data_IF_955459856620
#
_entry.id   IF_955459856620
#
_cell.length_a   1.000
_cell.length_b   1.000
_cell.length_c   1.000
_cell.angle_alpha   90.00
_cell.angle_beta   90.00
_cell.angle_gamma   90.00
#
_symmetry.space_group_name_H-M   'P 1'
#
loop_
_entity.id
_entity.type
_entity.pdbx_description
1 polymer ?
#
# COMPACT_ATOMS: atom_id res chain seq x y z
N UNK A 1 7.60 -17.77 16.70
CA UNK A 1 7.42 -17.16 18.02
C UNK A 1 5.65 -16.46 17.43
N UNK A 2 4.59 -16.62 17.58
CA UNK A 2 3.19 -16.68 17.03
C UNK A 2 2.88 -15.62 17.94
N UNK A 3 2.53 -13.94 17.38
CA UNK A 3 2.45 -13.55 18.34
C UNK A 3 0.65 -12.96 17.88
N UNK A 4 0.00 -12.98 18.82
CA UNK A 4 -1.58 -12.55 18.41
C UNK A 4 -1.88 -11.02 19.20
N UNK A 5 -2.40 -10.39 18.34
CA UNK A 5 -3.63 -9.32 18.79
C UNK A 5 -4.81 -8.75 18.40
N UNK A 6 -5.20 -8.46 19.88
CA UNK A 6 -6.84 -8.54 19.91
C UNK A 6 -7.33 -6.60 20.03
N UNK A 7 -7.56 -6.18 19.32
CA UNK A 7 -8.04 -5.11 19.75
C UNK A 7 -9.55 -4.76 20.44
N UNK A 8 -9.47 -4.33 21.85
CA UNK A 8 -10.19 -4.31 22.65
C UNK A 8 -11.56 -3.26 22.38
N UNK A 9 -12.62 -3.67 21.64
CA UNK A 9 -13.58 -2.33 21.32
C UNK A 9 -15.07 -2.75 21.51
N UNK A 10 -15.21 -3.74 22.45
CA UNK A 10 -16.49 -3.87 23.24
C UNK A 10 -15.83 -5.32 24.59
N UNK A 11 -17.48 -5.38 25.00
CA UNK A 11 -17.21 -7.03 26.01
C UNK A 11 -16.83 -8.14 25.66
N UNK A 12 -17.17 -8.78 24.20
CA UNK A 12 -16.65 -9.74 23.72
C UNK A 12 -15.21 -10.19 23.19
N UNK A 13 -14.93 -8.75 23.48
CA UNK A 13 -12.77 -8.86 23.00
C UNK A 13 -12.44 -9.19 24.31
N UNK A 14 -13.05 -8.42 25.54
CA UNK A 14 -12.25 -9.06 26.90
C UNK A 14 -12.46 -10.21 26.98
N UNK A 15 -13.93 -10.86 26.81
CA UNK A 15 -14.26 -12.11 27.62
C UNK A 15 -13.20 -13.26 26.59
N UNK A 16 -12.90 -12.64 25.24
CA UNK A 16 -12.14 -13.62 24.13
C UNK A 16 -10.58 -13.66 25.13
N UNK A 17 -10.16 -12.56 25.21
CA UNK A 17 -9.04 -12.18 26.23
C UNK A 17 -8.25 -12.84 27.46
N UNK A 18 -9.55 -13.18 28.40
CA UNK A 18 -9.48 -13.66 29.93
C UNK A 18 -9.50 -15.49 29.22
N UNK A 19 -10.36 -16.07 28.30
CA UNK A 19 -10.28 -17.08 28.11
C UNK A 19 -8.86 -17.45 27.20
N UNK A 20 -8.45 -16.70 26.76
CA UNK A 20 -6.51 -17.00 26.34
C UNK A 20 -5.81 -16.72 27.39
N UNK A 21 -5.85 -16.26 27.82
CA UNK A 21 -5.13 -15.73 29.24
C UNK A 21 -5.30 -16.55 30.63
N UNK A 22 -6.02 -17.96 30.24
CA UNK A 22 -6.31 -18.94 31.14
C UNK A 22 -5.89 -20.26 30.32
N UNK A 23 -5.84 -20.42 28.86
CA UNK A 23 -4.95 -21.33 28.59
C UNK A 23 -3.73 -21.15 28.36
N UNK A 24 -2.95 -19.80 28.30
CA UNK A 24 -1.09 -20.22 28.32
C UNK A 24 -0.62 -20.90 28.85
N UNK A 25 0.73 -21.44 28.66
CA UNK A 25 1.54 -22.25 29.76
C UNK A 25 2.40 -20.75 30.75
N UNK A 26 2.58 -21.26 31.49
CA UNK A 26 3.52 -20.67 32.40
C UNK A 26 4.62 -19.98 32.05
N UNK A 27 5.08 -18.75 32.22
CA UNK A 27 5.76 -18.08 31.67
C UNK A 27 5.53 -17.13 30.51
N UNK A 28 4.54 -17.01 29.92
CA UNK A 28 3.66 -16.15 29.39
C UNK A 28 3.51 -15.11 29.59
N UNK A 29 3.99 -13.77 28.91
CA UNK A 29 4.08 -12.48 28.81
C UNK A 29 2.87 -11.85 28.35
N UNK A 30 2.00 -11.17 29.18
CA UNK A 30 0.57 -10.01 28.61
C UNK A 30 0.60 -8.95 28.57
N UNK A 31 0.94 -8.09 27.25
CA UNK A 31 1.26 -6.98 27.47
C UNK A 31 -0.19 -5.84 27.25
N UNK A 32 -1.11 -4.76 28.00
CA UNK A 32 -1.79 -4.26 27.34
C UNK A 32 -1.47 -2.64 26.89
N UNK A 33 -1.24 -2.43 26.08
CA UNK A 33 -1.32 -1.63 25.23
C UNK A 33 -2.33 -0.32 25.15
N UNK A 34 -2.56 1.00 25.71
CA UNK A 34 -3.28 2.16 24.63
C UNK A 34 -3.45 2.39 23.69
N UNK A 35 -4.69 2.54 22.70
CA UNK A 35 -4.60 2.51 21.33
C UNK A 35 -3.36 3.94 20.89
N UNK A 36 -2.85 3.72 20.36
CA UNK A 36 -2.05 4.86 20.21
C UNK A 36 -2.40 4.77 18.59
N UNK A 37 -2.40 6.15 18.27
CA UNK A 37 -2.72 6.31 17.07
C UNK A 37 -1.45 6.64 15.94
N UNK A 38 -0.38 6.04 16.58
CA UNK A 38 0.83 5.78 15.76
C UNK A 38 0.97 3.95 15.14
N UNK A 39 0.39 3.13 15.86
CA UNK A 39 -0.16 1.95 15.53
C UNK A 39 -0.25 2.26 13.65
N UNK A 40 -1.54 3.01 13.18
CA UNK A 40 -1.99 2.73 12.39
C UNK A 40 -0.71 3.58 10.96
N UNK A 41 -0.08 4.78 11.69
CA UNK A 41 1.03 5.50 10.53
C UNK A 41 2.46 4.45 10.80
N UNK A 42 2.74 3.56 11.95
CA UNK A 42 4.01 2.63 11.95
C UNK A 42 3.10 1.11 10.96
N UNK A 43 2.42 1.34 10.81
CA UNK A 43 1.52 -0.05 10.02
C UNK A 43 1.71 0.55 8.72
N UNK A 44 1.13 1.32 7.96
CA UNK A 44 1.37 2.31 6.64
C UNK A 44 2.58 2.16 6.19
N UNK A 45 3.57 2.63 6.87
CA UNK A 45 4.79 2.69 6.71
C UNK A 45 5.56 1.32 6.63
N UNK A 46 5.12 0.38 7.38
CA UNK A 46 6.00 -0.84 7.14
C UNK A 46 5.20 -1.51 5.52
N UNK A 47 3.94 -0.97 5.28
CA UNK A 47 2.98 -1.66 4.51
C UNK A 47 3.98 -0.82 3.14
N UNK A 48 3.73 0.34 2.87
CA UNK A 48 4.77 1.23 2.27
C UNK A 48 6.22 0.50 1.50
N UNK A 49 6.72 0.34 3.28
CA UNK A 49 8.43 -0.06 2.73
C UNK A 49 7.83 -1.74 2.31
N UNK A 50 7.10 -2.32 2.25
CA UNK A 50 7.42 -3.93 2.02
C UNK A 50 6.39 -3.78 0.49
N UNK A 51 5.74 -2.52 0.32
CA UNK A 51 5.58 -2.22 -1.45
C UNK A 51 7.13 -2.36 -2.67
N UNK A 52 7.95 -1.41 -1.60
CA UNK A 52 8.83 -0.38 -2.30
C UNK A 52 9.96 -1.94 -2.53
N UNK A 53 9.93 -2.56 -1.28
CA UNK A 53 10.90 -3.55 -1.07
C UNK A 53 11.02 -4.82 -2.45
N UNK A 54 9.30 -5.15 -2.46
CA UNK A 54 8.93 -6.27 -3.62
C UNK A 54 9.30 -5.60 -5.22
N UNK A 55 9.11 -4.35 -5.78
CA UNK A 55 9.14 -3.52 -6.58
C UNK A 55 10.80 -2.93 -6.85
N UNK A 56 11.54 -2.24 -6.62
CA UNK A 56 12.17 -1.78 -6.33
C UNK A 56 13.73 -2.52 -6.35
N UNK A 57 14.47 -2.73 -7.50
CA UNK A 57 15.63 -2.62 -7.47
C UNK A 57 16.59 -2.04 -7.02
N UNK A 58 17.93 -1.54 -6.20
CA UNK A 58 18.64 -1.24 -5.69
C UNK A 58 20.27 -1.05 -6.09
N UNK A 59 20.51 -1.13 -7.19
CA UNK A 59 21.87 -1.08 -7.55
C UNK A 59 22.32 -2.66 -7.84
N UNK A 60 21.12 -3.36 -8.16
CA UNK A 60 21.34 -4.78 -8.51
C UNK A 60 20.94 -5.74 -7.50
N UNK A 61 20.18 -5.16 -6.12
CA UNK A 61 20.11 -5.79 -4.92
C UNK A 61 18.51 -5.54 -4.31
N UNK A 62 17.84 -6.63 -4.49
CA UNK A 62 16.72 -6.36 -3.91
C UNK A 62 17.34 -6.29 -2.01
N UNK A 63 16.96 -5.24 -1.70
CA UNK A 63 16.40 -4.90 -0.02
C UNK A 63 15.45 -5.33 0.63
N UNK A 64 15.79 -5.51 1.87
CA UNK A 64 14.43 -5.87 2.35
C UNK A 64 13.75 -4.95 3.11
N UNK A 65 12.20 -4.80 3.67
CA UNK A 65 11.78 -3.56 3.95
C UNK A 65 12.89 -2.96 5.21
N UNK A 66 13.26 -3.72 5.89
CA UNK A 66 13.57 -3.61 7.25
C UNK A 66 15.00 -2.52 6.98
N UNK A 67 16.00 -2.76 5.54
CA UNK A 67 16.84 -1.89 5.57
C UNK A 67 16.44 -0.72 4.41
N UNK A 68 15.19 -0.85 3.82
CA UNK A 68 14.67 0.37 2.71
C UNK A 68 14.15 1.18 4.17
N UNK A 69 14.29 1.06 5.01
CA UNK A 69 13.63 1.62 6.30
C UNK A 69 14.99 2.64 6.72
N UNK A 70 16.00 1.98 7.40
CA UNK A 70 16.98 2.29 7.18
C UNK A 70 17.63 3.37 6.27
N UNK A 71 17.66 3.02 5.28
CA UNK A 71 18.33 4.25 3.78
C UNK A 71 17.56 5.09 3.70
N UNK A 72 16.23 5.41 4.33
CA UNK A 72 14.97 6.33 4.35
C UNK A 72 15.33 6.94 5.31
N UNK A 73 15.47 6.38 6.73
CA UNK A 73 15.78 7.02 7.95
C UNK A 73 17.25 8.12 7.64
N UNK A 74 17.97 7.13 7.38
CA UNK A 74 19.45 8.08 6.86
C UNK A 74 19.67 9.05 6.29
N UNK A 75 18.83 9.22 5.41
CA UNK A 75 18.54 10.41 4.51
C UNK A 75 17.59 11.55 5.56
N UNK A 76 17.02 11.18 6.49
CA UNK A 76 16.32 12.19 6.82
C UNK A 76 16.88 12.65 8.05
N UNK A 77 17.78 11.57 8.99
CA UNK A 77 18.68 11.99 10.32
C UNK A 77 19.99 11.93 9.93
N UNK A 78 20.83 13.02 10.32
CA UNK A 78 22.28 13.14 10.22
C UNK A 78 22.71 11.74 10.74
N UNK A 79 22.89 10.80 10.33
CA UNK A 79 23.25 9.39 11.64
C UNK A 79 24.92 9.98 11.45
N UNK A 80 25.25 9.10 12.97
CA UNK A 80 26.27 9.75 13.22
C UNK A 80 27.18 8.09 13.11
N UNK A 81 28.30 8.04 12.53
CA UNK A 81 29.10 7.01 11.96
C UNK A 81 30.08 6.60 12.88
N UNK A 82 30.19 5.59 13.97
CA UNK A 82 31.23 5.62 15.37
C UNK A 82 32.26 4.51 14.44
N UNK A 83 33.35 4.44 14.72
CA UNK A 83 34.15 3.12 14.74
C UNK A 83 33.32 1.93 15.50
N UNK A 84 33.94 0.73 14.89
CA UNK A 84 32.93 -0.30 15.42
C UNK A 84 34.43 -1.45 16.09
N UNK A 85 34.06 -2.40 17.11
CA UNK A 85 34.67 -3.20 17.70
C UNK A 85 36.19 -3.53 16.95
N UNK A 86 35.83 -4.14 15.62
CA UNK A 86 36.71 -4.76 14.77
C UNK A 86 37.16 -3.54 14.00
N UNK A 87 38.43 -4.05 13.69
CA UNK A 87 39.16 -2.90 12.40
C UNK A 87 38.46 -2.68 11.33
N UNK A 88 38.34 -1.54 10.59
CA UNK A 88 37.76 -1.08 9.39
C UNK A 88 35.86 -1.35 9.65
N UNK A 89 35.43 -1.73 10.41
CA UNK A 89 34.10 -1.51 10.57
C UNK A 89 33.71 -0.23 10.96
N UNK A 90 32.67 0.15 10.38
CA UNK A 90 31.71 1.37 10.61
C UNK A 90 30.21 0.84 11.36
N UNK A 91 29.81 1.88 12.06
CA UNK A 91 28.28 1.69 12.67
C UNK A 91 28.21 2.89 13.36
N UNK A 92 26.82 2.62 11.79
CA UNK A 92 25.78 3.76 12.06
C UNK A 92 24.82 3.73 13.01
N UNK A 93 24.70 4.88 14.25
CA UNK A 93 24.50 5.16 15.34
C UNK A 93 22.69 5.58 14.91
N UNK A 94 21.76 5.68 15.36
CA UNK A 94 20.83 6.92 16.00
C UNK A 94 19.68 6.61 15.19
N UNK A 95 19.50 5.32 13.84
CA UNK A 95 18.49 4.76 13.29
C UNK A 95 17.63 4.43 13.83
N UNK A 96 17.02 4.35 14.72
CA UNK A 96 15.70 3.71 15.80
C UNK A 96 14.45 4.74 15.93
N UNK A 97 13.67 4.17 14.11
CA UNK A 97 12.80 5.04 14.22
C UNK A 97 11.91 5.03 15.57
N UNK A 98 11.91 3.84 16.43
CA UNK A 98 11.32 3.96 17.38
C UNK A 98 11.38 4.74 18.74
N UNK A 99 12.22 5.44 18.40
CA UNK A 99 12.21 6.66 18.85
C UNK A 99 11.88 8.45 18.15
N UNK A 100 11.37 8.15 17.29
CA UNK A 100 11.15 9.01 16.46
C UNK A 100 9.41 9.63 17.02
N UNK A 101 9.88 10.86 16.90
CA UNK A 101 8.24 11.71 17.18
C UNK A 101 7.21 11.35 15.91
N UNK A 102 6.09 11.79 16.03
CA UNK A 102 5.19 11.51 15.21
C UNK A 102 5.11 12.53 13.88
N UNK A 103 5.84 13.81 14.02
CA UNK A 103 5.99 14.61 12.52
C UNK A 103 7.25 13.82 11.93
N UNK A 104 8.40 13.44 12.94
CA UNK A 104 9.11 12.70 12.11
C UNK A 104 8.69 11.34 11.42
N UNK A 105 8.41 10.69 11.66
CA UNK A 105 6.90 9.31 11.07
C UNK A 105 6.01 9.54 10.03
N UNK A 106 5.41 11.18 10.37
CA UNK A 106 4.45 11.44 9.06
C UNK A 106 5.84 12.04 7.77
N UNK A 107 7.10 12.84 8.07
CA UNK A 107 7.91 13.08 6.98
C UNK A 107 8.93 11.49 6.45
N UNK A 108 8.81 11.17 7.40
CA UNK A 108 8.96 10.16 6.70
C UNK A 108 7.94 8.76 5.96
N UNK A 109 6.72 8.97 6.04
CA UNK A 109 6.16 8.77 5.45
C UNK A 109 6.01 8.98 3.75
N UNK A 110 6.11 10.66 3.87
CA UNK A 110 6.11 11.20 2.82
C UNK A 110 7.08 11.08 2.22
N UNK A 111 8.32 10.95 2.65
CA UNK A 111 9.46 10.34 1.48
C UNK A 111 9.36 9.44 0.95
N UNK A 112 8.95 8.29 1.81
CA UNK A 112 8.44 6.95 1.11
C UNK A 112 7.63 6.94 0.10
N UNK A 113 7.15 7.94 -0.13
CA UNK A 113 5.70 7.75 -1.28
C UNK A 113 6.24 8.42 -2.53
N UNK A 114 7.00 9.29 -1.73
CA UNK A 114 7.56 10.31 -2.78
C UNK A 114 9.01 9.45 -3.76
N UNK A 115 9.95 9.05 -2.79
CA UNK A 115 10.70 7.79 -3.71
C UNK A 115 10.25 6.55 -4.62
N UNK A 116 8.75 6.14 -3.86
CA UNK A 116 7.88 5.23 -4.44
C UNK A 116 7.60 5.80 -5.60
N UNK A 117 7.18 7.23 -6.04
CA UNK A 117 6.61 7.39 -6.90
C UNK A 117 7.68 7.59 -8.37
N UNK A 118 8.88 8.39 -7.33
CA UNK A 118 9.77 8.31 -8.74
C UNK A 118 10.59 7.11 -9.41
N UNK A 119 10.32 6.02 -8.75
CA UNK A 119 10.66 4.83 -9.02
C UNK A 119 9.72 4.26 -9.39
N UNK A 120 8.22 4.41 -9.86
CA UNK A 120 7.06 3.89 -10.18
C UNK A 120 6.34 3.11 -9.37
N UNK A 121 6.49 2.98 -8.29
CA UNK A 121 5.96 1.72 -7.17
C UNK A 121 4.47 2.18 -7.46
N UNK A 122 3.69 0.82 -7.59
CA UNK A 122 2.28 0.83 -7.40
C UNK A 122 1.78 0.76 -6.23
N UNK A 123 1.89 2.35 -4.93
CA UNK A 123 1.21 1.68 -4.03
C UNK A 123 -0.62 1.12 -3.78
N UNK A 124 -1.03 0.24 -3.41
CA UNK A 124 -2.09 -0.11 -3.13
C UNK A 124 -3.32 1.07 -2.53
N UNK A 125 -2.73 2.19 -1.79
CA UNK A 125 -3.48 2.68 -0.71
C UNK A 125 -3.63 3.69 -1.37
N UNK A 126 -3.28 4.16 -3.02
CA UNK A 126 -3.67 5.07 -4.00
C UNK A 126 -4.27 4.65 -4.91
N UNK A 127 -4.18 3.38 -5.15
CA UNK A 127 -5.10 2.55 -6.41
C UNK A 127 -6.13 2.03 -6.15
N UNK A 128 -7.03 2.20 -4.94
CA UNK A 128 -8.13 1.80 -4.48
C UNK A 128 -8.99 3.07 -4.90
N UNK A 129 -8.27 4.07 -4.85
CA UNK A 129 -9.14 5.60 -5.12
C UNK A 129 -9.44 5.77 -6.46
N UNK A 130 -8.79 5.06 -7.60
CA UNK A 130 -8.69 5.07 -8.72
C UNK A 130 -10.28 4.50 -9.59
N UNK A 131 -10.81 3.60 -9.17
CA UNK A 131 -11.81 2.72 -9.62
C UNK A 131 -13.10 2.99 -8.89
N UNK A 132 -13.46 4.24 -8.76
CA UNK A 132 -14.68 4.84 -8.48
C UNK A 132 -14.84 5.76 -9.29
N UNK A 133 -13.92 6.15 -10.49
CA UNK A 133 -14.54 7.46 -11.78
C UNK A 133 -14.32 6.63 -12.95
N UNK A 134 -15.59 5.35 -12.81
CA UNK A 134 -15.75 5.36 -14.69
C UNK A 134 -17.01 5.10 -14.24
N UNK A 135 -17.68 6.32 -15.68
CA UNK A 135 -18.80 6.48 -15.63
C UNK A 135 -19.24 5.35 -16.79
N UNK A 136 -20.59 4.33 -15.89
CA UNK A 136 -20.75 3.26 -17.03
C UNK A 136 -21.23 3.65 -18.18
N UNK A 137 -20.82 3.96 -19.46
CA UNK A 137 -21.40 4.50 -20.78
C UNK A 137 -21.91 2.86 -21.12
N UNK A 138 -22.80 2.38 -20.20
CA UNK A 138 -23.73 1.13 -20.90
C UNK A 138 -24.00 1.20 -22.15
N UNK A 139 -23.91 0.22 -22.85
CA UNK A 139 -24.26 0.14 -24.29
C UNK A 139 -25.84 0.32 -24.66
N UNK A 140 -26.17 1.24 -25.57
CA UNK A 140 -27.28 1.21 -25.70
C UNK A 140 -27.43 0.24 -27.41
N UNK A 141 -28.24 -0.61 -27.13
CA UNK A 141 -28.56 -2.09 -28.23
C UNK A 141 -29.10 -1.34 -29.93
N UNK A 142 -28.23 -2.08 -30.24
CA UNK A 142 -28.81 -1.60 -32.21
C UNK A 142 -30.06 -2.18 -32.54
N UNK A 143 -31.16 -1.38 -33.01
CA UNK A 143 -32.27 -1.71 -33.83
C UNK A 143 -31.82 -1.29 -35.33
N UNK A 144 -31.76 -3.10 -35.88
CA UNK A 144 -32.42 -3.68 -36.20
C UNK A 144 -33.24 -2.94 -37.99
N UNK A 145 -32.45 -3.25 -38.81
CA UNK A 145 -32.62 -2.80 -40.24
C UNK A 145 -33.58 -3.60 -40.95
N UNK A 146 -34.52 -3.57 -41.83
CA UNK A 146 -35.25 -4.34 -42.69
C UNK A 146 -34.99 -3.76 -44.35
N UNK A 147 -34.07 -4.64 -44.55
CA UNK A 147 -34.04 -4.56 -46.63
C UNK A 147 -35.25 -5.09 -47.03
N UNK A 148 -35.84 -3.93 -47.84
CA UNK A 148 -36.36 -4.61 -49.03
C UNK A 148 -36.62 -3.38 -50.40
N UNK A 149 -35.73 -4.44 -51.46
CA UNK A 149 -36.14 -3.80 -52.70
C UNK A 149 -37.01 -4.87 -53.13
N UNK A 150 -38.01 -4.63 -54.64
CA UNK A 150 -38.28 -4.95 -55.62
C UNK A 150 -37.94 -4.16 -56.82
N UNK A 151 -37.30 -4.57 -57.60
CA UNK A 151 -37.50 -4.16 -59.21
C UNK A 151 -38.39 -4.57 -59.82
N UNK A 152 -39.49 -3.77 -60.71
CA UNK A 152 -40.03 -3.82 -62.35
C UNK A 152 -40.35 -2.41 -62.55
N UNK A 153 -39.74 -2.35 -63.69
CA UNK A 153 -40.23 -2.23 -65.09
C UNK A 153 -41.58 -1.37 -65.27
N UNK A 154 -41.17 -0.65 -66.73
CA UNK A 154 -42.60 0.00 -67.10
C UNK A 154 -41.86 1.43 -68.22
N UNK A 155 -41.46 1.19 -69.39
CA UNK A 155 -41.76 2.26 -70.46
C UNK A 155 -43.26 3.15 -70.60
N UNK A 156 -43.08 4.20 -71.23
CA UNK A 156 -43.96 4.94 -72.34
C UNK A 156 -43.02 6.16 -72.07
N UNK A 157 -42.23 6.22 -73.21
CA UNK A 157 -42.54 6.97 -74.98
C UNK A 157 -42.43 8.22 -75.30
N UNK A 158 -42.01 9.44 -76.01
CA UNK A 158 -41.75 10.43 -76.30
C UNK A 158 -43.31 10.79 -77.50
N UNK A 159 -43.45 11.62 -77.10
CA UNK A 159 -44.36 12.56 -78.62
C UNK A 159 -44.50 14.12 -78.19
N UNK A 160 -44.01 15.05 -78.70
CA UNK A 160 -43.70 16.05 -79.87
C UNK A 160 -45.37 16.89 -79.93
N UNK A 161 -44.96 18.01 -80.27
CA UNK A 161 -46.04 19.29 -80.78
C UNK A 161 -46.86 19.57 -80.13
#
# INVERSE_FOLDING_TARGET
MTREVVQIRGKADREKIARWAAGVPAGTTVEFRAPRRSLDQNALMWSLLGQVSRQVDWYGQKLSSEDWKDVLTASLRRTRVVPGIDAGTFVPLGMRTSQMSKQEISELLELIIAFGAERSVQFREFTDSLQETSPSIAAEPAAVIPTSVPVAAGNISREVA
#
